data_IF_241818122097
#
_entry.id   IF_241818122097
#
_cell.length_a   1.000
_cell.length_b   1.000
_cell.length_c   1.000
_cell.angle_alpha   90.00
_cell.angle_beta   90.00
_cell.angle_gamma   90.00
#
_symmetry.space_group_name_H-M   'P 1'
#
loop_
_entity.id
_entity.type
_entity.pdbx_description
1 polymer ?
#
# COMPACT_ATOMS: atom_id res chain seq x y z
N UNK A 1 -3.20 22.63 13.06
CA UNK A 1 -3.65 22.22 13.95
C UNK A 1 -3.07 20.69 14.23
N UNK A 2 -3.32 20.25 12.61
CA UNK A 2 -3.14 18.57 13.42
C UNK A 2 -1.44 18.34 13.37
N UNK A 3 -0.42 18.74 13.26
CA UNK A 3 1.10 18.61 13.59
C UNK A 3 1.18 18.65 15.05
N UNK A 4 0.25 19.92 15.55
CA UNK A 4 0.92 20.21 16.72
C UNK A 4 0.05 19.13 17.71
N UNK A 5 -1.02 18.83 17.42
CA UNK A 5 -1.65 17.61 17.84
C UNK A 5 -0.78 16.60 17.88
N UNK A 6 -0.52 15.93 16.57
CA UNK A 6 0.66 14.84 16.69
C UNK A 6 1.88 15.27 17.62
N UNK A 7 2.22 16.00 17.56
CA UNK A 7 3.63 16.58 18.31
C UNK A 7 3.15 15.91 19.39
N UNK A 8 2.33 16.73 20.04
CA UNK A 8 1.63 16.36 21.87
C UNK A 8 1.65 15.01 21.58
N UNK A 9 0.93 14.48 21.26
CA UNK A 9 0.67 12.62 21.14
C UNK A 9 1.76 11.90 21.25
N UNK A 10 3.14 12.31 20.03
CA UNK A 10 4.06 11.72 19.82
C UNK A 10 5.08 11.96 21.21
N UNK A 11 5.10 13.12 21.96
CA UNK A 11 6.16 13.47 22.53
C UNK A 11 5.42 12.74 24.25
N UNK A 12 4.11 12.55 24.27
CA UNK A 12 3.29 11.68 25.15
C UNK A 12 3.84 10.22 25.71
N UNK A 13 3.40 9.68 24.31
CA UNK A 13 3.72 8.04 24.14
C UNK A 13 5.28 8.27 24.49
N UNK A 14 5.99 9.07 23.43
CA UNK A 14 7.87 8.67 24.40
C UNK A 14 8.00 9.24 25.47
N UNK A 15 7.42 10.04 26.16
CA UNK A 15 7.25 10.43 27.59
C UNK A 15 7.09 8.83 28.25
N UNK A 16 6.17 8.40 28.40
CA UNK A 16 5.72 7.70 28.83
C UNK A 16 6.02 6.08 28.73
N UNK A 17 6.68 5.71 27.41
CA UNK A 17 7.56 4.36 27.06
C UNK A 17 8.68 4.33 27.55
N UNK A 18 9.23 5.55 27.25
CA UNK A 18 11.01 5.40 27.28
C UNK A 18 11.80 6.65 28.30
N UNK A 19 10.47 7.39 28.95
CA UNK A 19 11.57 8.23 30.33
C UNK A 19 10.62 7.87 31.57
N UNK A 20 9.21 7.53 31.56
CA UNK A 20 8.50 7.30 32.77
C UNK A 20 9.18 5.98 33.41
N UNK A 21 9.88 5.90 35.21
CA UNK A 21 10.38 5.06 35.62
C UNK A 21 9.71 3.51 35.92
N UNK A 22 8.14 3.93 36.02
CA UNK A 22 7.34 2.66 36.74
C UNK A 22 6.96 1.81 35.71
N UNK A 23 6.50 2.49 34.44
CA UNK A 23 6.46 1.58 33.21
C UNK A 23 7.28 1.48 32.85
N UNK A 24 8.75 1.64 32.61
CA UNK A 24 9.99 0.97 32.19
C UNK A 24 10.69 -0.34 33.47
N UNK A 25 9.83 -0.27 34.80
CA UNK A 25 10.08 -1.16 35.58
C UNK A 25 8.99 -2.56 35.19
N UNK A 26 7.90 -2.21 35.21
CA UNK A 26 6.68 -2.97 34.75
C UNK A 26 6.82 -3.64 33.55
N UNK A 27 7.51 -3.24 32.47
CA UNK A 27 7.59 -3.86 31.05
C UNK A 27 8.85 -4.83 31.00
N UNK A 28 10.04 -4.68 32.17
CA UNK A 28 10.96 -5.28 32.21
C UNK A 28 11.14 -6.51 32.97
N UNK A 29 10.08 -6.13 34.19
CA UNK A 29 9.36 -7.12 34.45
C UNK A 29 8.48 -8.67 34.02
N UNK A 30 7.68 -7.65 32.89
CA UNK A 30 6.74 -8.67 31.69
C UNK A 30 7.54 -9.05 30.75
N UNK A 31 8.79 -8.80 30.15
CA UNK A 31 9.82 -9.23 29.10
C UNK A 31 11.03 -8.33 29.31
N UNK A 32 11.93 -9.81 29.24
CA UNK A 32 13.46 -9.03 28.79
C UNK A 32 13.87 -8.36 27.54
N UNK A 33 12.92 -8.67 26.53
CA UNK A 33 12.64 -7.85 25.37
C UNK A 33 12.01 -6.30 25.35
N UNK A 34 12.08 -5.66 26.54
CA UNK A 34 11.12 -4.47 26.90
C UNK A 34 11.44 -3.16 26.03
N UNK A 35 12.86 -3.36 25.82
CA UNK A 35 13.30 -2.14 24.51
C UNK A 35 12.57 -2.47 23.02
N UNK A 36 12.09 -3.90 22.91
CA UNK A 36 11.96 -3.67 21.09
C UNK A 36 10.41 -3.84 21.46
N UNK A 37 9.30 -4.03 22.42
CA UNK A 37 8.18 -4.16 22.84
C UNK A 37 7.54 -2.92 23.12
N UNK A 38 8.94 -1.72 23.94
CA UNK A 38 8.66 -0.50 23.69
C UNK A 38 8.32 0.29 22.41
N UNK A 39 9.29 -0.12 21.91
CA UNK A 39 9.44 0.50 20.10
C UNK A 39 8.40 0.45 19.24
N UNK A 40 8.16 -0.84 19.46
CA UNK A 40 6.82 -1.43 18.41
C UNK A 40 5.24 -0.62 19.15
N UNK A 41 5.20 -0.47 19.91
CA UNK A 41 4.06 0.31 20.81
C UNK A 41 3.89 1.38 20.34
N UNK A 42 5.48 2.06 20.29
CA UNK A 42 5.42 3.69 20.05
C UNK A 42 5.27 3.81 18.87
N UNK A 43 6.00 2.75 17.86
CA UNK A 43 5.44 2.68 16.29
C UNK A 43 4.25 2.37 15.85
N UNK A 44 3.93 2.06 16.58
CA UNK A 44 2.33 1.26 16.37
C UNK A 44 1.17 2.74 17.09
N UNK A 45 1.36 2.95 17.81
CA UNK A 45 0.50 4.55 17.87
C UNK A 45 1.18 5.53 17.26
N UNK A 46 2.55 5.52 16.82
CA UNK A 46 2.46 7.12 16.13
C UNK A 46 2.23 6.90 14.91
N UNK A 47 1.97 5.74 14.27
CA UNK A 47 1.90 5.23 12.40
C UNK A 47 0.01 5.27 12.84
N UNK A 48 -0.56 4.72 13.91
CA UNK A 48 -1.98 4.77 13.84
C UNK A 48 -2.44 6.20 14.07
N UNK A 49 -2.02 7.00 15.25
CA UNK A 49 -2.70 8.62 15.19
C UNK A 49 -1.95 8.71 14.27
N UNK A 50 -1.02 8.77 13.59
CA UNK A 50 -0.61 9.16 11.84
C UNK A 50 -1.42 9.28 10.92
N UNK A 51 -2.40 8.06 10.88
CA UNK A 51 -2.95 7.71 9.49
C UNK A 51 -4.08 8.26 10.15
N UNK A 52 -4.76 8.28 11.12
CA UNK A 52 -5.90 8.96 11.82
C UNK A 52 -5.97 10.51 11.39
N UNK A 53 -5.00 11.24 11.64
CA UNK A 53 -4.85 12.95 11.63
C UNK A 53 -4.36 13.37 9.98
N UNK A 54 -3.66 12.45 9.76
CA UNK A 54 -2.99 12.99 8.03
C UNK A 54 -3.87 12.26 7.41
N UNK A 55 -5.11 11.35 7.45
CA UNK A 55 -5.77 10.32 6.16
C UNK A 55 -4.52 9.52 5.53
N UNK A 56 -3.37 9.23 6.09
CA UNK A 56 -2.37 8.13 5.09
C UNK A 56 -2.77 6.93 6.01
N UNK A 57 -3.36 6.50 4.60
CA UNK A 57 -3.78 4.64 4.63
C UNK A 57 -2.63 4.11 5.04
N UNK A 58 -1.46 4.00 4.24
CA UNK A 58 -0.53 3.03 4.09
C UNK A 58 0.23 3.38 5.64
N UNK A 59 0.08 4.46 6.75
CA UNK A 59 0.35 4.21 8.23
C UNK A 59 -0.03 2.95 9.05
N UNK A 60 -1.48 2.90 8.56
CA UNK A 60 -2.59 1.76 9.53
C UNK A 60 -1.42 0.31 8.82
N UNK A 61 -0.98 -0.26 8.10
CA UNK A 61 -0.11 -1.11 7.93
C UNK A 61 1.42 -1.04 8.55
N UNK A 62 1.66 0.09 9.25
CA UNK A 62 3.03 0.51 10.11
C UNK A 62 2.48 -0.24 11.51
N UNK A 63 1.17 0.54 11.24
CA UNK A 63 0.52 0.30 13.22
C UNK A 63 0.10 -1.37 13.19
N UNK A 64 -0.02 -2.24 12.41
CA UNK A 64 -0.54 -3.74 12.07
C UNK A 64 0.89 -4.15 12.23
N UNK A 65 1.97 -3.98 11.42
CA UNK A 65 3.05 -4.67 11.97
C UNK A 65 3.53 -4.35 13.18
N UNK A 66 3.46 -3.74 13.51
CA UNK A 66 3.72 -3.45 15.20
C UNK A 66 2.73 -4.11 16.16
N UNK A 67 1.55 -4.17 15.84
CA UNK A 67 0.78 -5.20 16.76
C UNK A 67 1.14 -6.63 16.75
N UNK A 68 1.54 -7.32 15.66
CA UNK A 68 1.83 -8.53 14.96
C UNK A 68 3.40 -8.50 15.57
N UNK A 69 4.18 -7.55 15.66
CA UNK A 69 5.33 -7.86 16.30
C UNK A 69 5.60 -8.14 17.67
N UNK A 70 3.92 -7.20 18.22
CA UNK A 70 4.05 -7.60 19.87
C UNK A 70 3.79 -9.30 20.05
N UNK A 71 2.74 -9.34 19.59
CA UNK A 71 1.75 -10.78 19.70
C UNK A 71 3.11 -11.89 18.96
N UNK A 72 4.07 -11.82 18.37
CA UNK A 72 5.31 -12.18 18.33
C UNK A 72 5.92 -12.50 19.41
N UNK A 73 6.19 -11.06 19.62
CA UNK A 73 7.35 -10.94 20.85
C UNK A 73 6.67 -11.44 22.68
N UNK A 74 5.35 -12.20 22.61
CA UNK A 74 4.57 -12.65 24.03
C UNK A 74 5.37 -13.96 24.79
N UNK A 75 6.15 -14.01 25.30
CA UNK A 75 6.63 -15.35 25.77
C UNK A 75 6.13 -16.12 25.87
N UNK A 76 4.47 -16.64 26.32
CA UNK A 76 4.04 -17.63 26.48
C UNK A 76 3.53 -18.31 25.48
N UNK A 77 3.32 -17.21 24.44
CA UNK A 77 3.54 -18.45 23.12
C UNK A 77 4.61 -19.56 22.66
N UNK A 78 4.15 -20.67 22.61
CA UNK A 78 5.39 -21.46 21.94
C UNK A 78 5.47 -21.08 21.07
N UNK A 79 7.06 -21.19 20.04
CA UNK A 79 7.27 -20.92 18.72
C UNK A 79 6.76 -21.78 17.56
N UNK A 80 5.70 -22.34 17.79
CA UNK A 80 5.10 -23.25 16.46
C UNK A 80 3.88 -22.10 16.57
N UNK A 81 3.42 -21.58 17.30
CA UNK A 81 2.19 -20.60 17.89
C UNK A 81 2.65 -19.41 17.28
N UNK A 82 3.57 -18.77 17.60
CA UNK A 82 3.86 -17.55 16.80
C UNK A 82 4.45 -17.72 14.99
N UNK A 83 5.12 -18.96 15.22
CA UNK A 83 5.31 -18.83 13.28
C UNK A 83 3.82 -18.89 12.60
N UNK A 84 2.81 -19.30 13.20
CA UNK A 84 1.80 -19.66 12.61
C UNK A 84 1.03 -18.34 13.05
N UNK A 85 1.00 -17.53 13.64
CA UNK A 85 0.25 -16.01 13.80
C UNK A 85 1.01 -15.03 12.90
N UNK A 86 2.36 -15.71 12.41
CA UNK A 86 3.66 -14.82 11.52
C UNK A 86 2.92 -14.95 10.30
N UNK A 87 2.58 -16.22 9.97
CA UNK A 87 2.47 -16.69 8.59
C UNK A 87 0.51 -16.43 8.44
N UNK A 88 -0.05 -16.33 9.46
CA UNK A 88 -1.39 -16.22 9.03
C UNK A 88 -1.21 -14.63 8.86
N UNK A 89 -1.16 -13.80 9.74
CA UNK A 89 -0.95 -12.65 9.64
C UNK A 89 -0.57 -12.23 8.18
N UNK A 90 0.79 -12.90 7.58
CA UNK A 90 1.18 -12.25 6.60
C UNK A 90 0.33 -12.91 5.34
N UNK A 91 -0.29 -13.34 5.28
CA UNK A 91 -1.09 -14.33 4.30
C UNK A 91 -2.43 -13.63 4.41
N UNK A 92 -3.20 -13.10 5.69
CA UNK A 92 -3.85 -11.53 5.41
C UNK A 92 -3.53 -10.50 4.98
N UNK A 93 -2.48 -10.37 5.45
CA UNK A 93 -1.84 -8.65 4.64
C UNK A 93 -1.60 -9.19 3.64
N UNK A 94 -1.33 -10.46 2.88
CA UNK A 94 -1.26 -10.29 1.34
C UNK A 94 -2.95 -10.22 0.67
N UNK A 95 -3.96 -10.88 1.07
CA UNK A 95 -5.09 -10.53 0.61
C UNK A 95 -5.51 -9.64 0.44
N UNK A 96 -5.55 -8.47 2.06
CA UNK A 96 -6.05 -7.43 1.57
C UNK A 96 -4.93 -6.09 0.93
N UNK A 97 -3.86 -6.89 0.19
CA UNK A 97 -2.92 -5.83 -0.36
C UNK A 97 -3.18 -6.23 -2.12
N UNK A 98 -3.19 -7.53 -2.18
CA UNK A 98 -3.36 -7.58 -3.61
C UNK A 98 -4.83 -7.13 -3.91
N UNK A 99 -5.02 -6.15 -4.79
CA UNK A 99 -6.04 -4.80 -5.14
C UNK A 99 -7.16 -5.83 -6.16
N UNK A 100 -8.01 -5.49 -6.08
CA UNK A 100 -9.16 -5.68 -7.01
C UNK A 100 -9.48 -5.17 -8.18
N UNK A 101 -9.60 -5.71 -9.55
CA UNK A 101 -9.52 -5.36 -10.81
C UNK A 101 -9.64 -4.31 -11.24
N UNK A 102 -10.38 -3.45 -10.31
CA UNK A 102 -10.61 -1.79 -10.73
C UNK A 102 -9.78 -1.23 -10.72
N UNK A 103 -8.43 -1.42 -9.28
CA UNK A 103 -7.01 -0.99 -9.30
C UNK A 103 -6.11 -0.81 -10.25
N UNK A 104 -6.19 -2.13 -11.34
CA UNK A 104 -5.30 -2.27 -12.80
C UNK A 104 -5.92 -0.84 -13.24
N UNK A 105 -7.11 -0.73 -13.63
CA UNK A 105 -7.39 0.52 -14.64
C UNK A 105 -6.80 1.77 -13.94
N UNK A 106 -6.99 1.91 -12.72
CA UNK A 106 -6.16 3.10 -12.12
C UNK A 106 -4.66 2.89 -12.22
N UNK A 107 -4.22 1.87 -12.12
CA UNK A 107 -2.85 1.96 -12.84
C UNK A 107 -2.41 2.29 -14.04
N UNK A 108 -3.17 1.73 -15.00
CA UNK A 108 -3.39 1.92 -16.42
C UNK A 108 -3.53 3.73 -16.35
N UNK A 109 -4.45 4.28 -15.84
CA UNK A 109 -4.38 5.59 -15.74
C UNK A 109 -3.52 6.65 -15.11
N UNK A 110 -2.83 6.09 -14.07
CA UNK A 110 -1.85 6.64 -13.26
C UNK A 110 -0.59 7.23 -14.59
N UNK A 111 -0.81 6.24 -15.37
CA UNK A 111 0.86 6.53 -16.44
C UNK A 111 0.18 7.90 -17.04
N UNK A 112 1.29 8.74 -17.31
CA UNK A 112 1.29 9.71 -18.33
C UNK A 112 0.40 10.20 -19.74
N UNK A 113 1.15 9.08 -20.23
CA UNK A 113 0.50 8.44 -21.71
C UNK A 113 -1.40 8.10 -21.48
N UNK A 114 -2.01 7.35 -20.64
CA UNK A 114 -3.20 7.36 -20.71
C UNK A 114 -3.94 7.75 -19.66
N UNK A 115 -5.34 7.70 -19.87
CA UNK A 115 -6.48 7.98 -18.68
C UNK A 115 -7.61 7.56 -18.92
N UNK A 116 -8.40 6.62 -18.34
CA UNK A 116 -8.99 5.44 -18.77
C UNK A 116 -10.17 6.31 -17.60
N UNK A 117 -11.22 7.09 -18.10
CA UNK A 117 -12.26 7.59 -17.05
C UNK A 117 -13.43 7.03 -17.33
N UNK A 118 -13.66 6.06 -18.67
CA UNK A 118 -15.00 5.35 -19.33
C UNK A 118 -14.45 3.79 -18.92
N UNK A 119 -15.53 3.27 -18.90
CA UNK A 119 -15.42 1.41 -18.28
C UNK A 119 -14.96 1.05 -19.92
N UNK A 120 -15.34 1.71 -21.16
CA UNK A 120 -14.97 1.47 -22.17
C UNK A 120 -14.24 1.61 -23.34
N UNK A 121 -13.79 2.72 -22.50
CA UNK A 121 -12.82 3.79 -23.58
C UNK A 121 -11.24 4.46 -22.76
N UNK A 122 -10.03 4.84 -23.08
CA UNK A 122 -8.93 5.69 -22.95
C UNK A 122 -8.86 5.97 -23.86
N UNK A 123 -8.02 7.17 -23.36
CA UNK A 123 -7.57 7.89 -23.76
C UNK A 123 -6.10 8.46 -23.79
N UNK A 124 -5.34 7.82 -25.27
CA UNK A 124 -3.71 7.79 -25.28
C UNK A 124 -3.57 9.54 -25.45
N UNK A 125 -2.58 9.78 -24.73
CA UNK A 125 -2.12 11.49 -24.57
C UNK A 125 -0.63 10.94 -25.14
N UNK A 126 -0.49 11.54 -26.75
CA UNK A 126 0.97 11.86 -26.90
C UNK A 126 1.43 13.01 -27.56
N UNK A 127 2.68 13.36 -27.45
CA UNK A 127 3.61 14.56 -27.88
C UNK A 127 4.08 14.71 -29.62
N UNK A 128 3.73 15.09 -30.08
CA UNK A 128 4.12 14.88 -31.41
C UNK A 128 5.18 16.47 -31.57
N UNK A 129 6.27 16.21 -32.32
CA UNK A 129 6.94 17.51 -33.21
C UNK A 129 6.37 17.71 -34.45
N UNK A 130 5.49 18.78 -34.71
CA UNK A 130 5.37 19.47 -36.11
C UNK A 130 6.89 19.43 -36.68
N UNK A 131 6.76 19.43 -37.82
CA UNK A 131 7.91 19.55 -39.18
C UNK A 131 8.30 21.09 -38.93
N UNK A 132 7.75 21.93 -38.28
CA UNK A 132 7.92 23.38 -37.86
C UNK A 132 8.62 23.70 -36.43
N UNK A 133 8.96 22.62 -35.83
CA UNK A 133 9.57 22.20 -35.12
C UNK A 133 8.89 22.65 -33.39
N UNK A 134 7.33 22.70 -33.54
CA UNK A 134 6.53 22.86 -32.58
C UNK A 134 6.10 21.71 -31.84
N UNK A 135 5.62 21.44 -30.50
CA UNK A 135 5.20 20.63 -30.05
C UNK A 135 3.96 20.78 -30.15
N UNK A 136 2.80 19.45 -30.50
CA UNK A 136 1.35 19.47 -30.68
C UNK A 136 1.01 18.10 -29.97
N UNK A 137 -0.40 17.90 -29.27
CA UNK A 137 -0.70 17.19 -28.20
C UNK A 137 -1.85 16.58 -29.01
N UNK A 138 -1.03 14.93 -29.27
CA UNK A 138 -2.66 14.24 -29.87
C UNK A 138 -2.88 13.60 -29.36
N UNK A 139 -4.23 13.33 -29.18
CA UNK A 139 -5.44 12.93 -28.41
C UNK A 139 -6.11 11.65 -29.40
N UNK A 140 -5.99 10.62 -28.96
CA UNK A 140 -6.62 9.52 -29.47
C UNK A 140 -7.56 8.98 -28.49
N UNK A 141 -8.51 8.18 -29.04
CA UNK A 141 -9.90 7.52 -28.63
C UNK A 141 -9.14 6.29 -28.53
N UNK A 142 -9.13 5.31 -27.81
CA UNK A 142 -9.21 3.95 -27.18
C UNK A 142 -10.13 3.01 -27.13
N UNK A 143 -10.51 2.38 -27.63
CA UNK A 143 -12.11 1.54 -27.30
C UNK A 143 -11.61 0.19 -26.71
N UNK A 144 -11.93 -0.07 -25.31
CA UNK A 144 -11.60 -1.36 -24.61
C UNK A 144 -12.21 -2.49 -25.19
N UNK A 145 -11.48 -3.39 -25.86
CA UNK A 145 -11.69 -5.00 -26.97
C UNK A 145 -11.96 -5.82 -25.69
N UNK A 146 -11.45 -5.94 -24.97
CA UNK A 146 -10.93 -6.84 -24.03
C UNK A 146 -10.82 -6.82 -22.17
N UNK A 147 -11.12 -7.33 -21.52
CA UNK A 147 -10.41 -7.08 -20.03
C UNK A 147 -9.91 -8.32 -19.43
N UNK A 148 -8.69 -8.64 -18.75
CA UNK A 148 -8.74 -9.81 -18.09
C UNK A 148 -8.23 -9.26 -16.92
N UNK A 149 -8.67 -10.05 -15.90
CA UNK A 149 -7.71 -9.63 -14.35
C UNK A 149 -7.94 -10.96 -13.80
N UNK A 150 -6.90 -11.83 -13.66
CA UNK A 150 -6.10 -12.87 -12.41
C UNK A 150 -5.84 -12.64 -11.40
N UNK A 151 -6.50 -12.82 -10.35
CA UNK A 151 -6.54 -12.36 -8.97
C UNK A 151 -6.05 -13.72 -8.24
N UNK A 152 -4.87 -13.76 -7.69
CA UNK A 152 -4.16 -14.76 -7.04
C UNK A 152 -3.35 -14.57 -5.49
N UNK A 153 -3.17 -15.81 -4.52
CA UNK A 153 -3.49 -14.73 -3.72
C UNK A 153 -2.48 -13.89 -2.76
N UNK A 154 -1.26 -13.90 -3.52
CA UNK A 154 0.00 -13.14 -3.48
C UNK A 154 0.40 -11.88 -4.90
N UNK A 155 -0.34 -12.11 -5.54
CA UNK A 155 -0.04 -11.43 -6.78
C UNK A 155 -1.44 -11.07 -7.90
N UNK A 156 -1.53 -10.43 -8.36
CA UNK A 156 -2.72 -10.19 -9.86
C UNK A 156 -1.96 -10.08 -10.93
N UNK A 157 -2.64 -10.12 -11.88
CA UNK A 157 -2.05 -10.39 -13.73
C UNK A 157 -3.41 -9.28 -13.96
N UNK A 158 -3.43 -8.28 -14.56
CA UNK A 158 -4.08 -6.99 -15.33
C UNK A 158 -3.89 -7.52 -16.42
N UNK A 159 -4.86 -7.52 -17.71
CA UNK A 159 -4.56 -7.14 -19.12
C UNK A 159 -5.78 -6.76 -19.72
N UNK A 160 -5.42 -5.41 -20.39
CA UNK A 160 -6.12 -4.43 -21.27
C UNK A 160 -6.10 -4.25 -22.51
N UNK A 161 -7.05 -4.55 -23.56
CA UNK A 161 -6.82 -4.86 -24.55
C UNK A 161 -7.13 -3.62 -25.40
N UNK A 162 -6.93 -2.36 -26.34
CA UNK A 162 -7.46 -1.45 -26.46
C UNK A 162 -7.63 -1.65 -27.96
N UNK A 163 -8.69 -1.08 -28.90
CA UNK A 163 -8.23 -0.83 -30.12
C UNK A 163 -8.51 1.03 -30.66
N UNK A 164 -8.10 0.77 -31.83
CA UNK A 164 -7.88 2.45 -31.85
C UNK A 164 -9.08 2.86 -32.98
N UNK A 165 -9.65 4.00 -33.55
CA UNK A 165 -10.43 4.34 -34.67
C UNK A 165 -10.01 3.47 -36.03
N UNK A 166 -8.37 3.15 -36.02
CA UNK A 166 -8.00 2.48 -37.49
C UNK A 166 -8.03 0.92 -37.25
N UNK A 167 -8.51 0.20 -36.52
CA UNK A 167 -8.49 -1.17 -35.87
C UNK A 167 -7.42 -1.58 -35.59
N UNK A 168 -5.99 -1.07 -35.39
CA UNK A 168 -5.43 -1.50 -34.84
C UNK A 168 -5.52 -1.86 -33.17
N UNK A 169 -4.62 -3.28 -32.60
CA UNK A 169 -4.85 -3.39 -31.37
C UNK A 169 -3.85 -3.01 -30.56
N UNK A 170 -3.55 -2.56 -29.47
CA UNK A 170 -2.76 -2.59 -28.51
C UNK A 170 -3.31 -3.21 -27.17
N UNK A 171 -2.27 -4.00 -26.38
CA UNK A 171 -2.41 -4.70 -24.97
C UNK A 171 -1.44 -4.46 -23.92
N UNK A 172 -2.39 -3.31 -22.79
CA UNK A 172 -1.22 -3.14 -21.53
C UNK A 172 -1.58 -4.58 -20.69
N UNK A 173 -0.64 -5.06 -20.20
CA UNK A 173 -0.20 -5.80 -19.13
C UNK A 173 0.48 -5.46 -18.12
N UNK A 174 -0.30 -6.25 -16.73
CA UNK A 174 0.81 -5.48 -15.80
C UNK A 174 0.36 -6.87 -14.89
N UNK A 175 1.70 -6.32 -13.71
CA UNK A 175 1.74 -8.19 -12.45
C UNK A 175 1.68 -7.16 -11.45
N UNK A 176 0.46 -6.68 -10.58
CA UNK A 176 0.32 -7.02 -9.31
C UNK A 176 1.21 -7.88 -8.15
N UNK A 177 2.43 -6.97 -7.71
CA UNK A 177 3.24 -8.12 -6.20
C UNK A 177 2.91 -7.40 -5.01
N UNK A 178 2.47 -8.06 -4.06
CA UNK A 178 1.85 -7.45 -2.97
C UNK A 178 1.42 -5.80 -3.10
N UNK A 179 0.62 -5.61 -3.74
CA UNK A 179 -0.28 -4.28 -3.62
C UNK A 179 0.48 -3.12 -4.68
N UNK A 180 1.64 -3.61 -5.25
CA UNK A 180 2.36 -2.64 -6.32
C UNK A 180 2.40 -3.72 -8.11
N UNK A 181 2.36 -2.26 -8.81
CA UNK A 181 1.90 -3.03 -10.01
C UNK A 181 3.52 -2.57 -10.71
N UNK A 182 3.65 -3.41 -11.80
CA UNK A 182 4.64 -3.34 -12.57
C UNK A 182 4.15 -3.84 -13.81
N UNK A 183 4.86 -3.14 -14.82
CA UNK A 183 5.03 -3.57 -16.06
C UNK A 183 5.55 -5.12 -16.99
N UNK A 184 4.72 -5.93 -17.28
CA UNK A 184 4.89 -7.28 -17.69
C UNK A 184 5.29 -7.26 -19.52
#
# INVERSE_FOLDING_TARGET
MDYLIMSIILVFFFYNLFLRSDVKKEWKELSPSSSILSYLCFGGAASYFGARIFELEWLYLIALYSVIGILVSERELNTVKKIVIAIFSLLLLSIFRVPTDDSFKDYISSKDMYQCIRDYECVKITSKKTPDGRQETVVEILRIKGRSFEWKLFYAKGSLTLENDKGEEETLKGINIAGFWYDR
#
